data_IF_104586274515
#
_entry.id   IF_104586274515
#
_cell.length_a   1.000
_cell.length_b   1.000
_cell.length_c   1.000
_cell.angle_alpha   90.00
_cell.angle_beta   90.00
_cell.angle_gamma   90.00
#
_symmetry.space_group_name_H-M   'P 1'
#
loop_
_entity.id
_entity.type
_entity.pdbx_description
1 polymer ?
#
# COMPACT_ATOMS: atom_id res chain seq x y z
N UNK A 1 7.75 -32.58 -22.47
CA UNK A 1 9.23 -31.95 -23.39
C UNK A 1 8.37 -29.82 -23.06
N UNK A 2 9.56 -30.19 -21.49
CA UNK A 2 9.09 -28.64 -20.96
C UNK A 2 9.58 -27.54 -22.23
N UNK A 3 8.91 -26.42 -22.31
CA UNK A 3 10.11 -25.65 -22.83
C UNK A 3 10.03 -24.18 -21.51
N UNK A 4 11.49 -23.78 -21.43
CA UNK A 4 11.69 -22.81 -20.49
C UNK A 4 11.09 -21.71 -20.13
N UNK A 5 10.32 -20.85 -19.42
CA UNK A 5 10.22 -19.61 -19.01
C UNK A 5 11.61 -19.23 -18.56
N UNK A 6 12.40 -19.07 -19.33
CA UNK A 6 13.60 -18.45 -18.57
C UNK A 6 13.66 -16.87 -17.79
N UNK A 7 14.19 -16.31 -17.01
CA UNK A 7 14.30 -15.96 -15.88
C UNK A 7 14.95 -14.53 -16.11
N UNK A 8 13.94 -13.71 -15.91
CA UNK A 8 14.58 -12.28 -16.42
C UNK A 8 14.87 -11.38 -14.57
N UNK A 9 16.04 -12.24 -14.07
CA UNK A 9 16.88 -11.53 -13.24
C UNK A 9 17.73 -10.19 -13.58
N UNK A 10 17.31 -9.57 -14.24
CA UNK A 10 18.29 -8.47 -14.40
C UNK A 10 18.78 -7.50 -13.53
N UNK A 11 20.12 -7.99 -12.87
CA UNK A 11 20.77 -6.87 -12.39
C UNK A 11 20.92 -6.12 -10.67
N UNK A 12 20.94 -7.08 -9.88
CA UNK A 12 22.27 -6.49 -8.79
C UNK A 12 23.13 -6.45 -8.80
N UNK A 13 23.66 -5.41 -9.22
CA UNK A 13 24.95 -5.02 -9.23
C UNK A 13 25.61 -4.95 -7.93
N UNK A 14 25.23 -5.94 -6.62
CA UNK A 14 25.97 -5.96 -6.06
C UNK A 14 27.02 -4.79 -5.34
N UNK A 15 27.00 -3.24 -5.55
CA UNK A 15 28.18 -2.50 -4.65
C UNK A 15 28.94 -2.98 -3.78
N UNK A 16 29.69 -4.03 -3.73
CA UNK A 16 31.09 -4.27 -2.83
C UNK A 16 31.00 -3.16 -1.88
N UNK A 17 31.28 -2.99 -0.94
CA UNK A 17 31.20 -2.21 0.20
C UNK A 17 32.26 -1.70 1.16
N UNK A 18 33.16 -0.73 0.99
CA UNK A 18 34.24 -0.62 1.53
C UNK A 18 34.86 -1.18 2.45
N UNK A 19 35.63 -1.98 2.97
CA UNK A 19 36.26 -2.55 4.98
C UNK A 19 36.41 -0.99 5.32
N UNK A 20 36.16 -0.17 6.07
CA UNK A 20 36.23 0.92 6.90
C UNK A 20 36.49 0.83 8.12
N UNK A 21 37.78 -0.05 8.55
CA UNK A 21 37.92 0.07 10.08
C UNK A 21 37.83 1.43 11.16
N UNK A 22 38.72 2.41 10.34
CA UNK A 22 39.14 3.50 11.40
C UNK A 22 38.47 4.86 11.14
N UNK A 23 38.68 5.68 12.25
CA UNK A 23 36.96 6.56 11.80
C UNK A 23 37.97 7.77 10.93
N UNK A 24 39.36 7.81 10.83
CA UNK A 24 39.66 8.50 9.64
C UNK A 24 39.55 8.01 7.97
N UNK A 25 39.20 6.21 7.81
CA UNK A 25 38.96 6.00 6.88
C UNK A 25 37.73 6.43 6.29
N UNK A 26 36.82 5.95 7.32
CA UNK A 26 35.16 6.90 7.12
C UNK A 26 35.01 8.09 7.00
N UNK A 27 35.59 8.79 7.65
CA UNK A 27 35.44 10.31 7.25
C UNK A 27 35.92 10.53 6.14
N UNK A 28 37.37 9.97 5.28
CA UNK A 28 37.69 10.16 4.14
C UNK A 28 36.64 9.67 3.22
N UNK A 29 36.55 8.31 3.42
CA UNK A 29 35.08 7.70 2.15
C UNK A 29 33.85 8.52 2.04
N UNK A 30 33.84 9.27 3.32
CA UNK A 30 32.59 10.13 2.93
C UNK A 30 32.54 11.48 2.52
N UNK A 31 34.16 11.91 2.57
CA UNK A 31 34.15 13.56 1.37
C UNK A 31 34.63 13.04 0.26
N UNK A 32 35.12 11.41 0.06
CA UNK A 32 35.09 11.22 -1.49
C UNK A 32 33.71 11.20 -2.14
N UNK A 33 32.36 10.52 -1.17
CA UNK A 33 30.96 10.77 -1.67
C UNK A 33 30.82 11.93 -1.76
N UNK A 34 31.06 13.25 -1.06
CA UNK A 34 30.49 14.40 -0.96
C UNK A 34 31.03 15.30 -2.19
N UNK A 35 31.98 14.60 -3.02
CA UNK A 35 32.64 14.99 -3.76
C UNK A 35 32.02 14.66 -5.41
N UNK A 36 31.37 13.00 -5.49
CA UNK A 36 30.87 11.95 -6.14
C UNK A 36 29.59 13.02 -6.31
N UNK A 37 28.92 13.18 -5.62
CA UNK A 37 27.56 13.46 -5.24
C UNK A 37 27.54 15.02 -6.19
N UNK A 38 28.54 15.91 -6.35
CA UNK A 38 28.72 16.95 -7.07
C UNK A 38 28.90 16.75 -8.52
N UNK A 39 29.45 15.85 -8.71
CA UNK A 39 29.99 15.78 -9.88
C UNK A 39 28.42 14.66 -10.79
N UNK A 40 28.15 13.79 -10.18
CA UNK A 40 26.49 13.23 -10.11
C UNK A 40 25.62 14.31 -10.41
N UNK A 41 25.47 15.44 -9.81
CA UNK A 41 24.52 16.15 -9.73
C UNK A 41 24.61 17.09 -11.59
N UNK A 42 25.84 17.44 -11.56
CA UNK A 42 26.28 18.46 -13.07
C UNK A 42 26.05 17.44 -14.35
N UNK A 43 26.31 16.29 -13.83
CA UNK A 43 26.31 15.29 -15.17
C UNK A 43 24.83 15.06 -14.77
N UNK A 44 23.87 15.03 -13.91
CA UNK A 44 22.84 14.73 -13.97
C UNK A 44 21.67 15.71 -14.52
N UNK A 45 22.23 17.07 -14.59
CA UNK A 45 21.41 18.17 -15.05
C UNK A 45 21.80 18.38 -16.61
N UNK A 46 23.14 18.15 -17.27
CA UNK A 46 23.80 18.25 -18.37
C UNK A 46 23.20 16.81 -19.38
N UNK A 47 22.70 15.70 -18.36
CA UNK A 47 22.07 14.45 -19.27
C UNK A 47 20.56 15.12 -19.07
N UNK A 48 20.26 16.13 -18.32
CA UNK A 48 18.46 16.51 -18.60
C UNK A 48 17.61 14.91 -17.95
N UNK A 49 18.71 14.94 -16.67
CA UNK A 49 17.57 13.87 -15.91
C UNK A 49 16.91 14.62 -14.31
N UNK A 50 17.36 16.03 -14.22
CA UNK A 50 16.88 16.58 -13.17
C UNK A 50 17.09 18.00 -13.76
N UNK A 51 16.30 19.12 -13.09
CA UNK A 51 16.31 20.56 -13.60
C UNK A 51 17.55 21.03 -12.38
N UNK A 52 18.17 21.99 -12.77
CA UNK A 52 19.18 22.58 -12.21
C UNK A 52 18.46 23.40 -11.05
N UNK A 53 18.72 23.75 -9.90
CA UNK A 53 17.67 24.13 -8.67
C UNK A 53 17.70 25.82 -8.60
N UNK A 54 18.98 26.37 -9.19
CA UNK A 54 19.43 27.79 -10.00
C UNK A 54 18.55 28.11 -10.71
N UNK A 55 17.92 27.59 -11.56
CA UNK A 55 17.74 28.30 -12.74
C UNK A 55 15.85 28.37 -12.64
N UNK A 56 15.03 28.54 -12.53
CA UNK A 56 13.78 28.90 -12.60
C UNK A 56 13.07 28.85 -13.96
N UNK A 57 12.27 27.61 -13.97
CA UNK A 57 11.44 26.92 -14.75
C UNK A 57 9.84 27.43 -14.72
N UNK A 58 9.38 26.99 -15.78
CA UNK A 58 7.80 26.76 -15.80
C UNK A 58 7.54 25.56 -15.07
N UNK A 59 6.59 25.42 -14.50
CA UNK A 59 6.23 23.79 -14.15
C UNK A 59 5.70 23.11 -15.04
N UNK A 60 5.01 23.26 -16.08
CA UNK A 60 4.57 22.36 -17.32
C UNK A 60 5.81 22.14 -18.36
N UNK A 61 7.19 22.45 -17.95
CA UNK A 61 8.56 22.61 -18.24
C UNK A 61 9.54 21.79 -17.68
N UNK A 62 9.09 21.07 -16.12
CA UNK A 62 10.13 20.60 -15.32
C UNK A 62 9.69 18.74 -15.66
N UNK A 63 11.20 18.77 -15.26
CA UNK A 63 11.77 17.45 -15.49
C UNK A 63 10.76 16.17 -14.36
N UNK A 64 10.18 15.53 -15.07
CA UNK A 64 9.55 14.13 -14.17
C UNK A 64 11.19 13.62 -13.40
N UNK A 65 11.43 13.43 -12.42
CA UNK A 65 12.37 13.04 -11.97
C UNK A 65 12.35 11.59 -12.15
N UNK A 66 13.15 10.73 -12.38
CA UNK A 66 13.36 8.92 -12.25
C UNK A 66 14.43 8.84 -11.05
N UNK A 67 13.70 7.92 -10.51
CA UNK A 67 14.66 7.37 -8.96
C UNK A 67 15.72 5.91 -9.90
N UNK A 68 16.54 5.71 -9.48
CA UNK A 68 17.99 5.24 -9.81
C UNK A 68 18.55 4.13 -8.78
N UNK A 69 18.00 4.29 -7.57
CA UNK A 69 18.28 3.83 -6.44
C UNK A 69 17.79 2.79 -6.23
N UNK A 70 18.38 1.47 -6.59
CA UNK A 70 17.95 -0.11 -6.30
C UNK A 70 18.04 -0.62 -5.06
N UNK A 71 18.63 0.00 -3.86
CA UNK A 71 18.99 -0.37 -2.55
C UNK A 71 17.62 0.35 -1.82
N UNK A 72 17.04 -0.43 -0.33
CA UNK A 72 16.17 0.34 0.30
C UNK A 72 16.20 2.08 1.01
N UNK A 73 17.91 2.16 0.80
CA UNK A 73 18.25 3.17 1.35
C UNK A 73 19.51 4.04 0.62
N UNK A 74 19.69 5.17 -0.20
CA UNK A 74 20.23 5.41 -0.88
C UNK A 74 22.02 5.37 -0.23
N UNK A 75 23.13 5.16 -1.03
CA UNK A 75 24.29 5.02 -0.46
C UNK A 75 24.65 5.81 0.27
N UNK A 76 24.60 7.13 -0.62
CA UNK A 76 25.17 8.54 0.15
C UNK A 76 24.47 8.39 1.58
N UNK A 77 23.04 8.18 1.48
CA UNK A 77 22.20 8.35 3.39
C UNK A 77 22.95 7.53 4.21
N UNK A 78 23.18 6.17 3.60
CA UNK A 78 23.56 5.16 4.69
C UNK A 78 25.07 5.79 5.73
N UNK A 79 25.72 5.93 4.43
CA UNK A 79 27.15 6.87 5.16
C UNK A 79 27.16 7.58 6.06
N UNK A 80 26.34 8.93 5.91
CA UNK A 80 25.70 10.33 6.16
C UNK A 80 25.01 9.90 7.30
N UNK A 81 23.77 9.13 7.88
CA UNK A 81 23.59 8.90 8.61
C UNK A 81 24.28 8.21 9.23
N UNK A 82 25.26 7.33 9.38
CA UNK A 82 26.15 6.36 10.14
C UNK A 82 27.30 7.52 10.72
N UNK A 83 27.64 8.21 10.13
CA UNK A 83 28.52 9.38 10.61
C UNK A 83 27.65 10.25 11.74
N UNK A 84 26.15 10.76 11.29
CA UNK A 84 25.76 11.90 11.93
C UNK A 84 24.75 10.83 13.44
N UNK A 85 24.81 9.88 13.27
CA UNK A 85 24.64 8.41 14.24
C UNK A 85 23.29 8.64 14.37
N UNK A 86 22.67 8.79 13.59
CA UNK A 86 21.03 9.02 13.22
C UNK A 86 20.73 7.52 12.35
N UNK A 87 21.24 6.20 12.92
CA UNK A 87 20.39 5.10 12.54
C UNK A 87 19.82 3.89 13.50
N UNK A 88 18.31 3.84 13.18
CA UNK A 88 17.58 3.38 14.14
C UNK A 88 18.05 1.61 14.37
N UNK A 89 18.13 0.94 15.77
CA UNK A 89 18.51 -0.08 15.50
C UNK A 89 18.31 -1.17 14.61
N UNK A 90 17.03 -1.22 14.12
CA UNK A 90 16.76 -1.74 12.78
C UNK A 90 17.82 -2.03 11.63
N UNK A 91 18.61 -0.86 11.76
CA UNK A 91 19.28 -0.61 10.43
C UNK A 91 20.82 -0.66 10.86
N UNK A 92 21.50 -1.21 11.99
CA UNK A 92 22.86 -1.50 12.66
C UNK A 92 22.86 -3.17 12.21
N UNK A 93 24.41 -3.09 12.30
CA UNK A 93 25.08 -4.73 12.57
C UNK A 93 25.40 -5.00 13.83
N UNK A 94 23.93 -6.02 14.43
CA UNK A 94 24.45 -6.43 15.68
C UNK A 94 25.46 -6.26 16.55
N UNK A 95 25.66 -5.40 17.67
CA UNK A 95 26.57 -5.21 18.66
C UNK A 95 27.28 -4.14 18.21
N UNK A 96 27.51 -3.47 17.41
CA UNK A 96 28.04 -2.24 16.65
C UNK A 96 27.45 -0.76 16.52
N UNK A 97 27.53 0.18 16.11
CA UNK A 97 27.20 1.43 15.48
C UNK A 97 27.20 1.57 13.96
N UNK A 98 28.05 0.44 13.47
CA UNK A 98 27.60 0.35 12.03
C UNK A 98 26.48 0.10 11.09
N UNK A 99 26.64 0.95 10.13
CA UNK A 99 25.11 0.73 9.01
C UNK A 99 25.47 -0.80 8.63
N UNK A 100 24.47 -1.56 8.87
CA UNK A 100 23.86 -3.05 8.01
C UNK A 100 23.18 -2.54 6.66
N UNK A 101 24.14 -2.17 5.36
CA UNK A 101 23.88 -1.76 4.41
C UNK A 101 22.64 -2.45 4.00
N UNK A 102 22.37 -4.00 4.17
CA UNK A 102 21.15 -4.46 3.42
C UNK A 102 19.63 -4.17 4.31
N UNK A 103 19.94 -3.60 5.43
CA UNK A 103 18.57 -3.72 6.54
C UNK A 103 18.12 -1.70 6.33
N UNK A 104 19.24 -1.31 5.93
CA UNK A 104 19.11 0.60 5.79
C UNK A 104 17.67 1.10 5.31
N UNK A 105 16.70 1.86 5.63
CA UNK A 105 15.75 1.96 5.04
C UNK A 105 15.92 3.53 4.78
N UNK A 106 15.42 4.29 3.74
CA UNK A 106 15.40 5.77 3.31
C UNK A 106 14.69 6.39 4.38
N UNK A 107 15.10 7.07 5.03
CA UNK A 107 14.02 7.89 6.04
C UNK A 107 13.42 8.95 5.23
N UNK A 108 12.43 9.45 5.78
CA UNK A 108 11.87 10.49 5.69
C UNK A 108 12.69 12.22 5.36
N UNK A 109 12.66 13.14 4.82
CA UNK A 109 13.37 13.93 5.03
C UNK A 109 12.33 15.74 4.58
N UNK A 110 12.15 16.68 5.20
CA UNK A 110 11.06 17.40 4.86
C UNK A 110 11.82 18.50 3.60
N UNK A 111 11.28 18.96 2.48
CA UNK A 111 12.00 20.13 1.80
C UNK A 111 13.16 19.56 1.36
N UNK A 112 13.16 18.28 0.80
CA UNK A 112 14.42 17.87 0.37
C UNK A 112 14.45 18.14 -1.10
N UNK A 113 13.56 18.67 -1.91
CA UNK A 113 13.17 18.61 -3.28
C UNK A 113 14.72 18.87 -3.96
N UNK A 114 14.98 20.00 -3.58
CA UNK A 114 15.83 20.97 -4.35
C UNK A 114 17.52 20.07 -4.58
N UNK A 115 18.10 19.39 -3.13
CA UNK A 115 18.58 18.20 -3.30
C UNK A 115 18.88 16.99 -3.76
N UNK A 116 17.32 16.65 -3.88
CA UNK A 116 17.16 15.23 -4.28
C UNK A 116 17.98 15.17 -5.74
N UNK A 117 18.75 14.48 -5.97
CA UNK A 117 19.28 13.53 -6.80
C UNK A 117 18.79 12.15 -7.85
N UNK A 118 18.34 11.31 -9.16
CA UNK A 118 17.93 10.56 -9.26
C UNK A 118 18.29 9.25 -8.58
N UNK A 119 19.37 8.86 -8.02
CA UNK A 119 19.85 8.36 -7.47
C UNK A 119 19.60 8.12 -5.67
N UNK A 120 18.89 9.12 -5.04
CA UNK A 120 18.40 9.38 -3.66
C UNK A 120 16.99 8.92 -4.09
N UNK A 121 16.27 8.65 -5.41
CA UNK A 121 14.80 8.01 -5.16
C UNK A 121 14.99 6.62 -5.41
N UNK A 122 13.92 5.72 -4.89
CA UNK A 122 13.47 4.64 -5.31
C UNK A 122 12.70 4.45 -6.45
N UNK A 123 12.95 2.94 -7.65
CA UNK A 123 11.90 3.63 -8.50
C UNK A 123 11.05 2.17 -8.03
N UNK A 124 9.69 2.33 -8.39
CA UNK A 124 8.49 1.81 -8.09
C UNK A 124 8.75 0.15 -7.41
N UNK A 125 9.71 -0.68 -8.33
CA UNK A 125 9.70 -2.25 -7.71
C UNK A 125 10.69 -2.19 -6.65
N UNK A 126 11.37 -1.36 -6.28
CA UNK A 126 12.34 -1.26 -5.08
C UNK A 126 11.43 -0.01 -3.92
N UNK A 127 10.53 0.37 -4.55
CA UNK A 127 9.85 1.30 -3.40
C UNK A 127 8.85 0.06 -2.76
N UNK A 128 8.39 -1.08 -3.75
CA UNK A 128 7.39 -2.00 -3.40
C UNK A 128 8.50 -2.97 -2.66
N UNK A 129 9.72 -3.88 -2.70
CA UNK A 129 9.82 -4.52 -1.90
C UNK A 129 10.53 -3.77 -1.02
N UNK A 130 10.66 -2.49 -0.09
CA UNK A 130 11.22 -1.83 0.59
C UNK A 130 9.86 -1.98 1.48
N UNK A 131 8.54 -1.77 1.09
CA UNK A 131 7.11 -2.19 2.33
C UNK A 131 7.33 -3.45 2.14
N UNK A 132 7.75 -4.93 1.30
CA UNK A 132 7.80 -5.77 1.71
C UNK A 132 8.87 -6.48 3.02
N UNK A 133 9.83 -6.02 2.94
CA UNK A 133 10.76 -5.65 3.79
C UNK A 133 10.57 -5.09 5.28
N UNK A 134 9.39 -4.21 4.96
CA UNK A 134 9.32 -3.22 6.36
C UNK A 134 8.15 -4.20 7.14
N UNK A 135 7.35 -4.70 6.14
CA UNK A 135 5.55 -5.40 6.77
C UNK A 135 5.94 -7.10 6.61
N UNK A 136 6.96 -7.35 6.12
CA UNK A 136 6.84 -9.44 5.70
C UNK A 136 7.64 -9.53 7.10
N UNK A 137 9.31 -8.69 6.89
CA UNK A 137 10.26 -9.07 7.71
C UNK A 137 10.93 -8.59 9.00
N UNK A 138 10.62 -7.18 9.16
CA UNK A 138 10.69 -6.52 10.31
C UNK A 138 9.32 -6.67 10.91
N UNK A 139 8.66 -6.40 10.70
CA UNK A 139 7.33 -6.03 11.70
C UNK A 139 7.12 -7.49 12.44
N UNK A 140 6.58 -8.72 11.94
CA UNK A 140 6.52 -9.41 12.41
C UNK A 140 7.74 -10.38 13.51
N UNK A 141 8.96 -9.94 12.67
CA UNK A 141 10.40 -10.00 13.75
C UNK A 141 10.74 -9.53 15.09
N UNK A 142 9.67 -8.51 14.50
CA UNK A 142 10.63 -7.38 15.90
C UNK A 142 8.94 -6.87 17.15
N UNK A 143 7.93 -7.05 15.90
CA UNK A 143 6.56 -6.52 16.80
C UNK A 143 6.08 -4.86 16.19
N UNK A 144 5.16 -4.99 16.27
CA UNK A 144 4.30 -3.99 15.89
C UNK A 144 5.11 -2.59 16.95
N UNK A 145 4.63 -2.53 18.01
CA UNK A 145 5.17 -0.65 18.44
C UNK A 145 6.67 -1.13 19.06
N UNK A 146 7.37 -1.88 19.13
CA UNK A 146 8.81 -1.33 18.87
C UNK A 146 8.75 -0.78 17.56
N UNK A 147 8.58 -1.04 16.16
CA UNK A 147 9.08 -1.17 15.15
C UNK A 147 8.04 0.64 14.40
N UNK A 148 6.81 0.73 15.06
CA UNK A 148 5.81 1.29 14.80
C UNK A 148 6.81 3.02 14.14
N UNK A 149 7.45 3.59 15.29
CA UNK A 149 8.26 4.75 14.80
C UNK A 149 9.26 4.70 13.51
N UNK A 150 10.23 3.70 13.57
CA UNK A 150 10.50 3.44 12.12
C UNK A 150 9.51 3.53 10.85
N UNK A 151 8.93 2.00 10.98
CA UNK A 151 7.99 1.96 9.82
C UNK A 151 7.27 3.27 8.98
N UNK A 152 6.93 3.92 9.96
CA UNK A 152 5.77 5.16 10.15
C UNK A 152 6.89 5.97 9.19
N UNK A 153 8.01 6.58 10.28
CA UNK A 153 8.71 7.43 9.17
C UNK A 153 9.23 6.82 7.96
N UNK A 154 9.71 4.92 7.46
CA UNK A 154 9.73 4.62 6.21
C UNK A 154 9.45 4.46 5.77
N UNK A 155 7.56 4.42 5.59
CA UNK A 155 6.79 4.38 4.92
C UNK A 155 6.49 5.47 4.47
N UNK A 156 6.62 6.75 5.26
CA UNK A 156 5.95 7.97 4.27
C UNK A 156 7.02 8.42 3.32
N UNK A 157 8.79 8.13 3.82
CA UNK A 157 9.76 8.33 2.80
C UNK A 157 9.22 7.61 1.82
N UNK A 158 8.96 6.05 1.50
CA UNK A 158 8.47 5.56 -0.01
C UNK A 158 7.38 6.29 -0.30
N UNK A 159 5.89 6.57 -0.30
CA UNK A 159 4.97 7.43 -0.46
C UNK A 159 5.78 8.98 -1.13
N UNK A 160 6.80 9.35 -0.31
CA UNK A 160 7.43 10.70 -0.78
C UNK A 160 7.84 10.36 -2.17
N UNK A 161 8.76 9.43 -2.24
CA UNK A 161 9.44 9.08 -3.45
C UNK A 161 8.73 8.42 -4.43
N UNK A 162 7.24 8.09 -4.44
CA UNK A 162 6.53 8.15 -5.64
C UNK A 162 5.58 9.67 -5.72
N UNK A 163 6.02 10.26 -5.35
CA UNK A 163 5.30 11.62 -4.98
C UNK A 163 6.43 12.68 -5.96
N UNK A 164 7.77 12.35 -5.65
CA UNK A 164 8.70 13.09 -6.48
C UNK A 164 8.66 12.22 -7.60
N UNK A 165 8.42 11.08 -8.11
CA UNK A 165 8.18 10.94 -9.45
C UNK A 165 6.95 10.84 -10.07
N UNK A 166 6.03 11.60 -9.80
CA UNK A 166 5.25 12.04 -10.32
C UNK A 166 4.20 10.54 -10.39
N UNK A 167 4.26 9.37 -9.54
CA UNK A 167 4.04 7.64 -10.22
C UNK A 167 2.77 7.92 -9.37
N UNK A 168 1.79 7.43 -10.47
CA UNK A 168 -0.07 6.66 -9.89
C UNK A 168 -0.26 5.80 -9.89
N UNK A 169 0.93 5.17 -10.75
CA UNK A 169 -0.05 3.62 -11.40
C UNK A 169 0.06 2.60 -10.27
N UNK A 170 -0.05 1.13 -10.79
CA UNK A 170 -0.79 0.15 -9.72
C UNK A 170 0.40 0.03 -8.45
N UNK A 171 1.18 0.07 -8.62
CA UNK A 171 2.72 -0.07 -7.84
C UNK A 171 2.19 1.13 -6.71
N UNK A 172 2.34 2.29 -6.67
CA UNK A 172 2.12 3.57 -6.39
C UNK A 172 0.94 3.31 -5.39
N UNK A 173 -0.33 2.94 -5.81
CA UNK A 173 -2.10 2.56 -5.41
C UNK A 173 -1.76 1.37 -4.62
N UNK A 174 -1.06 0.62 -4.88
CA UNK A 174 -0.64 -1.01 -3.87
C UNK A 174 -0.11 -0.36 -2.23
N UNK A 175 1.43 0.47 -2.65
CA UNK A 175 1.98 0.60 -1.67
C UNK A 175 1.32 1.94 -1.10
N UNK A 176 0.19 2.98 -1.26
CA UNK A 176 -0.20 3.71 -0.38
C UNK A 176 -1.48 3.19 -0.22
N UNK A 177 -1.87 1.84 -0.95
CA UNK A 177 -3.27 1.08 0.14
C UNK A 177 -2.68 0.29 1.24
N UNK A 178 -1.67 -0.52 1.49
CA UNK A 178 -0.80 -1.24 2.57
C UNK A 178 -0.20 -0.22 3.36
N UNK A 179 -0.20 1.16 3.28
CA UNK A 179 0.46 2.24 4.26
C UNK A 179 -1.21 2.65 5.07
N UNK A 180 -1.95 2.89 4.26
CA UNK A 180 -3.42 3.42 4.89
C UNK A 180 -3.81 2.06 5.87
N UNK A 181 -3.68 0.87 5.16
CA UNK A 181 -3.98 -0.58 6.07
C UNK A 181 -3.48 -0.08 7.63
N UNK A 182 -2.01 -0.18 7.40
CA UNK A 182 -0.92 0.58 8.47
C UNK A 182 -1.21 1.34 9.67
N UNK A 183 -1.77 2.67 9.07
CA UNK A 183 -2.15 3.88 10.03
C UNK A 183 -3.59 3.64 10.48
N UNK A 184 -4.36 2.67 10.02
CA UNK A 184 -5.51 2.29 10.55
C UNK A 184 -5.21 1.54 12.24
N UNK A 185 -4.20 0.55 11.84
CA UNK A 185 -3.30 -0.57 12.95
C UNK A 185 -2.98 0.53 13.67
N UNK A 186 -2.02 1.33 13.26
CA UNK A 186 -1.60 2.60 14.47
C UNK A 186 -2.20 3.25 15.13
N UNK A 187 -3.45 3.41 14.59
CA UNK A 187 -4.41 4.09 15.41
C UNK A 187 -5.49 2.96 16.44
N UNK A 188 -5.22 2.00 16.47
CA UNK A 188 -6.03 1.24 17.18
C UNK A 188 -4.60 0.53 18.05
N UNK A 189 -3.48 -0.15 17.91
CA UNK A 189 -2.35 -0.80 18.79
C UNK A 189 -1.97 -0.02 19.64
N UNK A 190 -1.44 1.38 19.02
CA UNK A 190 -0.87 2.57 19.98
C UNK A 190 -1.57 3.74 20.71
N UNK A 191 -2.91 3.30 20.52
CA UNK A 191 -3.51 4.20 20.89
C UNK A 191 -3.13 4.71 22.72
N UNK A 192 -3.01 3.78 23.43
CA UNK A 192 -3.10 3.65 24.53
C UNK A 192 -1.09 4.32 25.28
N UNK A 193 -0.31 3.97 24.26
CA UNK A 193 1.22 4.47 24.16
C UNK A 193 1.39 5.79 24.70
N UNK A 194 2.18 6.00 25.51
CA UNK A 194 2.53 7.48 26.06
C UNK A 194 3.47 7.80 24.66
N UNK A 195 3.19 9.16 24.67
CA UNK A 195 3.65 9.90 23.17
C UNK A 195 3.18 9.63 22.16
N UNK A 196 2.22 8.80 21.85
CA UNK A 196 2.14 8.69 20.77
C UNK A 196 1.00 9.90 20.22
N UNK A 197 0.61 10.34 19.21
CA UNK A 197 -0.21 11.59 18.81
C UNK A 197 -0.82 10.83 17.50
N UNK A 198 -2.21 10.47 18.37
CA UNK A 198 -3.58 10.57 17.37
C UNK A 198 -3.66 11.73 16.26
N UNK A 199 -3.91 13.02 16.18
CA UNK A 199 -4.07 13.78 15.51
C UNK A 199 -2.64 13.25 14.14
N UNK A 200 -1.62 13.56 15.05
CA UNK A 200 -0.53 13.71 13.57
C UNK A 200 -0.85 12.03 13.05
N UNK A 201 -0.79 10.82 13.25
CA UNK A 201 -1.73 9.16 13.24
C UNK A 201 -2.37 9.69 11.93
N UNK A 202 -3.75 10.30 12.55
CA UNK A 202 -5.18 10.92 11.44
C UNK A 202 -4.42 11.65 9.97
N UNK A 203 -3.77 12.68 10.73
CA UNK A 203 -3.18 13.45 9.40
C UNK A 203 -2.44 12.26 8.21
N UNK A 204 -1.48 11.56 8.83
CA UNK A 204 -0.83 10.94 7.92
C UNK A 204 -1.73 9.94 7.23
N UNK A 205 -2.95 8.93 7.96
CA UNK A 205 -3.98 8.14 7.13
C UNK A 205 -4.85 8.75 6.22
N UNK A 206 -5.14 10.59 6.66
CA UNK A 206 -6.31 10.83 5.47
C UNK A 206 -5.07 12.04 4.75
N UNK A 207 -3.64 12.17 4.55
CA UNK A 207 -3.04 12.12 3.29
C UNK A 207 -3.30 11.27 2.20
N UNK A 208 -2.74 9.93 2.96
CA UNK A 208 -2.59 8.51 2.11
C UNK A 208 -3.55 8.42 1.21
N UNK A 209 -5.04 8.79 2.18
CA UNK A 209 -6.11 8.72 1.29
C UNK A 209 -6.72 9.25 0.35
N UNK A 210 -5.72 10.96 0.33
CA UNK A 210 -6.27 11.85 -0.23
C UNK A 210 -5.38 11.79 -1.48
N UNK A 211 -4.53 11.12 -0.92
CA UNK A 211 -3.43 10.84 -2.40
C UNK A 211 -4.06 9.49 -3.24
N UNK A 212 -4.53 8.14 -2.62
CA UNK A 212 -5.09 7.39 -3.19
C UNK A 212 -6.25 7.80 -4.11
N UNK A 213 -7.56 8.65 -3.40
CA UNK A 213 -8.61 9.47 -4.66
C UNK A 213 -7.70 10.10 -5.79
N UNK A 214 -6.78 11.01 -5.48
CA UNK A 214 -6.07 11.65 -6.67
C UNK A 214 -5.49 10.56 -7.77
N UNK A 215 -4.82 9.23 -7.43
CA UNK A 215 -4.48 8.47 -8.28
C UNK A 215 -5.90 7.36 -8.66
N UNK A 216 -6.55 7.21 -8.26
CA UNK A 216 -7.47 6.46 -9.17
C UNK A 216 -8.52 7.56 -10.15
N UNK A 217 -8.27 9.01 -9.77
CA UNK A 217 -8.90 9.69 -10.50
C UNK A 217 -8.17 10.09 -11.97
N UNK A 218 -6.62 9.57 -11.80
CA UNK A 218 -5.98 10.17 -12.75
C UNK A 218 -5.32 8.53 -13.40
N UNK A 219 -5.82 7.78 -13.15
CA UNK A 219 -5.70 6.37 -13.68
C UNK A 219 -7.18 5.88 -14.22
N UNK A 220 -8.21 6.73 -14.35
CA UNK A 220 -9.37 6.09 -14.81
C UNK A 220 -9.66 5.90 -15.94
N UNK A 221 -9.73 4.79 -16.65
CA UNK A 221 -9.95 4.21 -18.07
C UNK A 221 -8.21 3.33 -18.52
N UNK A 222 -7.92 3.58 -17.49
CA UNK A 222 -6.55 3.12 -17.60
C UNK A 222 -5.95 2.04 -16.53
N UNK A 223 -6.41 2.49 -15.63
CA UNK A 223 -6.20 0.68 -14.64
C UNK A 223 -6.62 0.72 -12.72
N UNK A 224 -7.56 0.57 -12.88
CA UNK A 224 -9.19 0.06 -11.71
C UNK A 224 -8.47 -0.26 -10.67
N UNK A 225 -8.22 -0.37 -9.47
CA UNK A 225 -7.47 -0.84 -8.75
C UNK A 225 -8.70 -1.36 -7.89
N UNK A 226 -8.51 -2.71 -7.53
CA UNK A 226 -9.44 -3.64 -6.79
C UNK A 226 -10.17 -2.78 -5.43
N UNK A 227 -9.58 -2.32 -4.77
CA UNK A 227 -9.44 -1.91 -3.37
C UNK A 227 -10.00 -0.16 -3.42
N UNK A 228 -10.14 -0.25 -4.56
CA UNK A 228 -11.06 1.83 -4.39
C UNK A 228 -12.02 1.57 -3.41
N UNK A 229 -12.96 0.69 -3.92
CA UNK A 229 -14.42 0.95 -2.92
C UNK A 229 -13.78 1.03 -1.32
N UNK A 230 -13.04 0.46 -0.83
CA UNK A 230 -12.19 0.12 0.51
C UNK A 230 -11.72 1.14 1.27
N UNK A 231 -10.69 1.70 -0.46
CA UNK A 231 -10.03 2.78 0.48
C UNK A 231 -11.02 4.07 0.61
N UNK A 232 -12.16 4.10 -0.41
CA UNK A 232 -13.37 5.43 -0.22
C UNK A 232 -14.23 5.36 0.79
N UNK A 233 -14.46 4.00 1.77
CA UNK A 233 -15.12 3.99 2.74
C UNK A 233 -14.27 4.26 4.16
N UNK A 234 -12.78 3.75 4.26
CA UNK A 234 -11.88 4.67 5.39
C UNK A 234 -12.27 5.89 5.07
N UNK A 235 -11.78 6.65 3.86
CA UNK A 235 -11.57 7.99 3.38
C UNK A 235 -12.87 8.62 4.27
N UNK A 236 -13.70 8.20 3.77
CA UNK A 236 -15.39 9.19 4.44
C UNK A 236 -16.15 8.59 5.86
N UNK A 237 -15.05 7.62 6.46
CA UNK A 237 -15.35 7.58 7.52
C UNK A 237 -14.41 8.33 8.84
N UNK A 238 -12.79 8.26 8.16
CA UNK A 238 -12.03 9.45 8.56
C UNK A 238 -12.40 10.29 8.97
N UNK A 239 -13.39 11.07 7.71
CA UNK A 239 -13.98 12.67 7.71
C UNK A 239 -15.57 12.68 8.36
N UNK A 240 -15.66 11.44 8.93
CA UNK A 240 -17.02 11.79 9.52
C UNK A 240 -17.38 12.99 10.18
N UNK A 241 -16.36 14.10 10.80
CA UNK A 241 -16.62 15.48 10.97
C UNK A 241 -16.85 16.35 9.69
N UNK A 242 -16.00 15.70 8.71
CA UNK A 242 -16.74 17.12 7.50
C UNK A 242 -18.01 16.86 7.22
N UNK A 243 -18.24 18.02 7.40
CA UNK A 243 -20.19 18.12 7.02
C UNK A 243 -20.06 18.37 5.50
N UNK A 244 -19.49 18.66 4.52
CA UNK A 244 -19.78 18.98 3.38
C UNK A 244 -19.06 18.27 2.62
N UNK A 245 -20.24 17.75 1.43
CA UNK A 245 -19.78 16.22 0.60
C UNK A 245 -19.06 17.45 -0.71
N UNK A 246 -17.62 17.03 -0.96
CA UNK A 246 -17.06 17.21 -2.19
C UNK A 246 -17.74 16.59 -3.39
N UNK A 247 -17.34 17.22 -4.11
CA UNK A 247 -17.67 16.42 -5.53
C UNK A 247 -16.68 15.41 -6.09
N UNK A 248 -16.37 14.50 -6.09
CA UNK A 248 -15.70 13.80 -6.07
C UNK A 248 -16.62 12.28 -7.64
N UNK A 249 -15.26 12.31 -8.08
CA UNK A 249 -15.93 11.62 -9.09
C UNK A 249 -15.57 9.75 -8.91
N UNK A 250 -16.67 9.57 -8.35
CA UNK A 250 -17.29 8.43 -7.67
C UNK A 250 -17.92 7.57 -8.59
N UNK A 251 -17.27 6.75 -9.20
CA UNK A 251 -18.07 5.47 -10.22
C UNK A 251 -19.23 5.04 -10.16
N UNK A 252 -20.38 4.74 -11.02
CA UNK A 252 -21.31 4.43 -10.53
C UNK A 252 -21.70 3.32 -9.71
N UNK A 253 -20.79 1.85 -10.54
CA UNK A 253 -20.47 0.76 -9.26
C UNK A 253 -20.33 1.19 -7.67
N UNK A 254 -19.56 1.97 -7.53
CA UNK A 254 -19.65 2.19 -5.83
C UNK A 254 -19.82 3.09 -5.40
N UNK A 255 -21.10 4.48 -6.40
CA UNK A 255 -21.98 5.27 -6.06
C UNK A 255 -23.36 3.91 -5.17
N UNK A 256 -23.37 2.83 -5.88
CA UNK A 256 -24.23 1.53 -6.03
C UNK A 256 -24.02 0.49 -5.25
N UNK A 257 -22.88 0.66 -4.64
CA UNK A 257 -22.37 -0.53 -3.91
C UNK A 257 -23.20 -0.25 -2.72
N UNK A 258 -23.48 -1.41 -1.97
CA UNK A 258 -24.31 -1.81 -0.50
C UNK A 258 -23.21 -1.53 0.73
N UNK A 259 -21.96 -1.80 0.51
CA UNK A 259 -21.45 -1.27 1.52
C UNK A 259 -20.73 0.45 1.83
N UNK A 260 -20.77 0.93 0.19
CA UNK A 260 -21.11 2.39 0.06
C UNK A 260 -22.17 3.16 0.45
N UNK A 261 -23.20 2.47 -0.02
CA UNK A 261 -24.54 3.39 0.68
C UNK A 261 -24.61 2.93 1.88
N UNK A 262 -24.32 1.83 2.65
CA UNK A 262 -24.66 1.84 4.71
C UNK A 262 -23.31 2.80 5.42
N UNK A 263 -22.17 3.05 4.40
CA UNK A 263 -21.48 3.61 4.89
C UNK A 263 -21.76 5.08 5.20
N UNK A 264 -22.27 5.58 4.13
CA UNK A 264 -22.67 6.92 3.60
C UNK A 264 -23.97 7.17 4.81
N UNK A 265 -24.87 6.34 4.72
CA UNK A 265 -25.65 5.92 5.84
C UNK A 265 -25.58 6.49 7.54
N UNK A 266 -24.72 5.30 7.54
CA UNK A 266 -24.13 5.57 8.94
C UNK A 266 -23.25 7.17 9.42
N UNK A 267 -22.30 7.01 8.53
CA UNK A 267 -21.98 8.93 8.48
C UNK A 267 -23.29 9.90 8.72
N UNK A 268 -23.87 9.93 7.74
CA UNK A 268 -24.85 10.77 7.85
C UNK A 268 -25.88 10.93 9.43
N UNK A 269 -26.18 9.57 9.84
CA UNK A 269 -26.63 9.13 11.13
C UNK A 269 -25.93 9.81 12.61
N UNK A 270 -24.94 9.25 11.98
CA UNK A 270 -23.76 9.63 13.01
C UNK A 270 -23.81 11.79 13.55
N UNK A 271 -23.72 11.84 11.96
CA UNK A 271 -23.32 13.51 11.85
C UNK A 271 -24.77 14.42 12.31
N UNK A 272 -25.95 13.68 11.94
CA UNK A 272 -26.99 13.91 12.59
C UNK A 272 -27.37 14.05 13.98
N UNK A 273 -26.74 12.81 14.90
CA UNK A 273 -26.68 12.48 16.23
C UNK A 273 -26.02 13.72 17.17
N UNK A 274 -24.68 13.75 16.59
CA UNK A 274 -23.16 14.70 17.12
C UNK A 274 -23.42 16.21 16.99
N UNK A 275 -24.72 16.52 16.41
CA UNK A 275 -25.09 18.14 16.31
C UNK A 275 -24.95 18.36 17.67
N UNK A 276 -24.28 20.07 17.78
CA UNK A 276 -23.45 20.66 17.16
C UNK A 276 -21.92 20.06 16.69
N UNK A 277 -21.71 19.56 15.77
CA UNK A 277 -20.05 19.28 15.17
C UNK A 277 -19.49 20.20 15.23
N UNK A 278 -17.85 20.62 16.07
CA UNK A 278 -17.04 20.88 16.00
C UNK A 278 -15.77 20.14 15.73
N UNK A 279 -14.29 20.38 15.45
CA UNK A 279 -13.21 20.12 15.47
C UNK A 279 -12.82 18.86 16.74
N UNK A 280 -13.74 19.48 17.82
CA UNK A 280 -13.20 19.32 19.32
C UNK A 280 -14.70 18.03 19.88
N UNK A 281 -15.47 18.71 19.29
CA UNK A 281 -16.66 17.79 19.94
C UNK A 281 -17.10 16.61 19.80
N UNK A 282 -17.48 15.78 21.13
CA UNK A 282 -17.82 14.64 21.12
C UNK A 282 -18.33 13.93 20.11
N UNK A 283 -18.48 12.72 19.03
CA UNK A 283 -18.93 12.12 18.21
C UNK A 283 -19.79 11.26 18.99
N UNK A 284 -21.32 11.03 18.58
CA UNK A 284 -22.13 9.97 19.26
C UNK A 284 -22.44 8.88 18.45
N UNK A 285 -22.53 7.87 18.39
CA UNK A 285 -22.98 6.83 18.18
C UNK A 285 -24.28 5.90 19.09
N UNK A 286 -25.45 5.61 18.64
CA UNK A 286 -26.27 5.21 19.26
C UNK A 286 -26.71 4.09 18.86
N UNK A 287 -27.99 3.07 18.88
CA UNK A 287 -28.15 1.74 18.72
C UNK A 287 -28.72 1.86 17.46
N UNK A 288 -29.08 2.61 16.74
CA UNK A 288 -29.60 2.97 15.26
C UNK A 288 -28.46 3.09 14.29
N UNK A 289 -27.21 3.63 14.97
CA UNK A 289 -26.32 3.60 14.31
C UNK A 289 -25.58 2.35 14.82
N UNK A 290 -25.51 1.71 15.26
CA UNK A 290 -24.80 0.44 15.63
C UNK A 290 -25.82 -0.79 14.95
N UNK A 291 -26.41 -0.42 14.46
CA UNK A 291 -27.36 -1.77 13.85
C UNK A 291 -27.18 -1.49 12.28
N UNK A 292 -26.88 0.11 11.69
CA UNK A 292 -26.31 0.24 10.67
C UNK A 292 -24.92 0.08 10.03
N UNK A 293 -23.85 -0.25 11.39
CA UNK A 293 -22.60 -0.87 11.29
C UNK A 293 -22.76 -2.36 11.68
N UNK A 294 -24.00 -3.05 12.08
CA UNK A 294 -23.90 -4.72 12.21
C UNK A 294 -24.56 -5.00 11.04
N UNK A 295 -25.06 -4.38 10.30
CA UNK A 295 -25.81 -4.21 8.38
C UNK A 295 -24.38 -4.26 7.57
N UNK A 296 -24.11 -3.49 7.66
CA UNK A 296 -22.65 -3.20 6.71
C UNK A 296 -21.55 -3.91 7.39
N UNK A 297 -21.42 -4.78 8.55
CA UNK A 297 -20.18 -5.83 8.93
C UNK A 297 -20.98 -7.31 8.69
N UNK A 298 -21.97 -7.19 8.17
CA UNK A 298 -22.73 -8.45 7.68
C UNK A 298 -22.33 -8.77 6.17
N UNK A 299 -22.75 -7.29 5.72
CA UNK A 299 -22.38 -7.71 3.56
C UNK A 299 -21.17 -7.50 3.53
N UNK A 300 -20.17 -7.20 4.33
CA UNK A 300 -18.68 -7.71 4.43
C UNK A 300 -18.37 -8.58 4.60
N UNK A 301 -18.81 -9.50 5.60
CA UNK A 301 -18.50 -11.00 6.10
C UNK A 301 -18.72 -12.11 4.66
N UNK A 302 -19.76 -11.52 4.51
CA UNK A 302 -20.17 -12.38 3.09
C UNK A 302 -20.07 -12.39 1.96
N UNK A 303 -19.37 -10.84 2.21
CA UNK A 303 -18.20 -10.90 0.78
C UNK A 303 -16.72 -11.72 1.23
N UNK A 304 -16.30 -12.50 2.50
CA UNK A 304 -15.30 -12.74 2.59
C UNK A 304 -14.39 -11.74 2.92
N UNK A 305 -14.69 -10.24 3.05
CA UNK A 305 -13.50 -8.98 3.41
C UNK A 305 -13.57 -8.85 4.89
N UNK A 306 -13.36 -9.88 5.75
CA UNK A 306 -13.11 -9.46 6.80
C UNK A 306 -11.68 -8.82 7.67
N UNK A 307 -11.24 -8.23 6.30
CA UNK A 307 -9.72 -7.28 6.81
C UNK A 307 -10.53 -5.98 6.82
N UNK A 308 -11.49 -5.62 5.68
CA UNK A 308 -12.37 -4.55 5.86
C UNK A 308 -12.96 -4.41 7.02
N UNK A 309 -13.84 -5.14 7.90
CA UNK A 309 -14.43 -5.50 8.88
C UNK A 309 -13.55 -5.15 10.42
N UNK A 310 -12.33 -5.67 10.27
CA UNK A 310 -11.76 -5.77 11.41
C UNK A 310 -11.39 -3.52 11.21
N UNK A 311 -10.71 -3.51 9.79
CA UNK A 311 -10.37 -2.14 9.74
C UNK A 311 -11.41 -0.91 9.79
N UNK A 312 -12.42 -1.15 9.37
CA UNK A 312 -14.03 -0.40 9.88
C UNK A 312 -14.14 -0.13 11.19
N UNK A 313 -13.96 -1.47 12.07
CA UNK A 313 -13.60 -1.28 13.68
C UNK A 313 -12.77 -0.91 14.38
N UNK A 314 -11.51 -0.79 14.11
CA UNK A 314 -10.38 -0.21 14.53
C UNK A 314 -11.04 1.37 13.84
N UNK A 315 -11.69 2.31 12.78
CA UNK A 315 -11.57 3.58 12.83
C UNK A 315 -12.90 3.86 13.67
N UNK A 316 -13.86 3.11 13.98
CA UNK A 316 -15.01 3.29 15.11
C UNK A 316 -14.54 3.43 16.27
N UNK A 317 -13.64 2.58 16.72
CA UNK A 317 -12.97 2.56 18.15
C UNK A 317 -12.43 4.09 18.50
N UNK A 318 -11.64 4.32 17.57
CA UNK A 318 -10.90 5.77 17.62
C UNK A 318 -11.96 6.85 17.12
N UNK A 319 -12.51 6.68 16.47
CA UNK A 319 -14.03 7.73 16.60
C UNK A 319 -14.76 8.20 18.27
N UNK A 320 -15.02 6.92 18.52
CA UNK A 320 -16.33 6.64 19.58
C UNK A 320 -15.36 6.07 21.41
N UNK A 321 -14.64 5.35 20.83
CA UNK A 321 -13.46 5.01 22.38
C UNK A 321 -13.66 3.10 22.17
N UNK A 322 -12.80 2.80 22.81
CA UNK A 322 -12.32 2.05 23.24
C UNK A 322 -13.53 0.69 23.56
N UNK A 323 -14.49 1.35 24.26
CA UNK A 323 -15.66 0.50 24.20
C UNK A 323 -16.72 0.28 23.64
N UNK A 324 -16.78 0.87 22.69
CA UNK A 324 -17.65 1.11 21.06
C UNK A 324 -17.82 -0.32 20.56
N UNK A 325 -16.93 -1.06 20.26
CA UNK A 325 -16.97 -2.46 20.06
C UNK A 325 -16.22 -3.45 20.74
N UNK A 326 -16.64 -4.43 21.36
CA UNK A 326 -16.59 -5.56 22.19
C UNK A 326 -15.57 -6.25 21.49
N UNK A 327 -14.55 -6.78 21.96
CA UNK A 327 -13.79 -7.84 21.49
C UNK A 327 -13.50 -7.68 19.81
N UNK A 328 -12.46 -6.16 19.76
CA UNK A 328 -12.29 -5.83 17.87
C UNK A 328 -11.29 -6.98 17.88
N UNK A 329 -10.44 -7.50 18.60
CA UNK A 329 -9.81 -8.60 18.01
C UNK A 329 -10.42 -10.31 16.99
N UNK A 330 -11.81 -10.67 18.15
CA UNK A 330 -11.90 -11.34 17.68
C UNK A 330 -12.76 -11.28 16.37
N UNK A 331 -12.51 -9.84 15.81
CA UNK A 331 -13.16 -9.79 14.39
C UNK A 331 -11.99 -9.97 13.67
N UNK A 332 -10.98 -9.62 13.78
CA UNK A 332 -9.58 -10.34 13.21
C UNK A 332 -9.44 -11.75 13.03
N UNK A 333 -9.68 -12.67 13.91
CA UNK A 333 -9.85 -14.17 13.79
C UNK A 333 -8.75 -14.58 13.72
N UNK A 334 -7.32 -14.16 13.90
CA UNK A 334 -6.47 -15.20 13.81
C UNK A 334 -5.24 -14.44 12.63
N UNK A 335 -6.47 -13.36 11.43
CA UNK A 335 -5.19 -12.63 10.49
C UNK A 335 -3.99 -12.15 10.89
N UNK A 336 -2.75 -12.77 10.57
CA UNK A 336 -1.74 -11.90 10.74
C UNK A 336 -1.43 -10.76 10.57
N UNK A 337 -0.60 -9.97 10.77
CA UNK A 337 -0.51 -8.20 10.73
C UNK A 337 -0.55 -7.75 8.97
N UNK A 338 0.51 -8.83 9.07
CA UNK A 338 0.55 -8.56 7.48
C UNK A 338 -0.50 -9.17 6.38
N UNK A 339 -1.24 -9.98 6.88
CA UNK A 339 -2.56 -9.74 5.72
C UNK A 339 -3.48 -9.13 5.97
N UNK A 340 -3.40 -8.31 7.18
CA UNK A 340 -4.53 -7.28 7.24
C UNK A 340 -3.66 -5.94 6.58
N UNK A 341 -2.62 -5.73 6.60
CA UNK A 341 -1.68 -4.42 6.10
C UNK A 341 -2.17 -5.13 4.20
N UNK A 342 -1.96 -6.29 3.33
CA UNK A 342 -1.71 -6.79 2.18
C UNK A 342 -3.50 -6.44 1.83
N UNK A 343 -3.88 -6.83 2.81
CA UNK A 343 -5.56 -6.80 2.11
C UNK A 343 -6.20 -8.00 1.75
N UNK A 344 -6.23 -9.13 2.59
CA UNK A 344 -6.37 -10.41 2.08
C UNK A 344 -7.76 -10.34 2.17
N UNK A 345 -8.38 -11.10 1.07
CA UNK A 345 -9.57 -11.95 1.15
C UNK A 345 -9.62 -12.86 1.40
N UNK A 346 -10.83 -13.66 2.28
CA UNK A 346 -10.62 -15.20 2.21
C UNK A 346 -11.42 -15.39 0.97
N UNK A 347 -11.29 -16.36 0.38
CA UNK A 347 -12.01 -16.79 -0.60
C UNK A 347 -12.83 -18.06 -0.08
N UNK A 348 -14.05 -18.23 0.15
CA UNK A 348 -14.73 -19.17 0.25
C UNK A 348 -15.11 -19.97 -0.72
N UNK A 349 -13.94 -21.00 -1.00
CA UNK A 349 -14.01 -22.43 -1.40
C UNK A 349 -16.13 -22.49 -1.20
N UNK A 350 -16.52 -22.42 -2.36
CA UNK A 350 -17.60 -22.85 -2.35
C UNK A 350 -18.04 -24.61 -2.34
N UNK A 351 -17.41 -25.19 -1.73
CA UNK A 351 -17.86 -26.81 -1.88
C UNK A 351 -19.20 -27.50 -2.66
N UNK A 352 -19.09 -27.42 -3.94
CA UNK A 352 -20.16 -27.44 -4.66
C UNK A 352 -20.16 -29.34 -4.48
N UNK A 353 -21.15 -29.77 -3.73
CA UNK A 353 -21.60 -30.93 -3.42
C UNK A 353 -22.30 -30.42 -4.77
N UNK A 354 -22.17 -31.49 -5.84
CA UNK A 354 -23.01 -31.90 -6.92
C UNK A 354 -22.33 -33.56 -6.49
N UNK A 355 -23.77 -33.82 -6.16
CA UNK A 355 -24.00 -35.49 -5.93
C UNK A 355 -23.86 -35.98 -7.03
N UNK A 356 -22.36 -37.24 -7.10
CA UNK A 356 -23.05 -38.43 -8.12
C UNK A 356 -24.05 -38.91 -8.45
N UNK A 357 -24.70 -38.83 -9.95
CA UNK A 357 -25.85 -39.62 -9.95
C UNK A 357 -24.72 -41.07 -11.10
N UNK A 358 -24.96 -41.95 -10.76
CA UNK A 358 -24.50 -42.71 -11.28
C UNK A 358 -24.93 -43.04 -13.26
N UNK A 359 -24.05 -42.79 -14.21
CA UNK A 359 -24.82 -42.65 -15.67
C UNK A 359 -25.40 -43.94 -15.88
N UNK A 360 -26.12 -44.17 -16.61
CA UNK A 360 -26.97 -45.65 -16.67
C UNK A 360 -26.29 -45.78 -17.90
N UNK A 361 -25.61 -46.45 -19.01
CA UNK A 361 -25.06 -46.61 -20.07
C UNK A 361 -26.15 -47.25 -21.04
N UNK A 362 -26.65 -47.03 -22.00
CA UNK A 362 -27.46 -47.67 -22.90
C UNK A 362 -26.72 -48.24 -24.19
N UNK A 363 -27.32 -49.41 -24.57
CA UNK A 363 -26.44 -50.05 -25.61
C UNK A 363 -26.44 -49.76 -27.00
N UNK A 364 -25.57 -49.49 -27.70
CA UNK A 364 -25.36 -48.70 -28.99
C UNK A 364 -25.68 -49.85 -30.15
N UNK A 365 -26.88 -49.84 -30.60
CA UNK A 365 -27.13 -50.54 -31.98
C UNK A 365 -25.68 -49.97 -32.90
N UNK A 366 -25.71 -51.12 -33.63
CA UNK A 366 -25.12 -51.19 -35.02
C UNK A 366 -25.63 -50.63 -36.39
N UNK A 367 -24.75 -49.74 -36.71
CA UNK A 367 -25.71 -49.29 -38.05
C UNK A 367 -24.79 -50.61 -39.24
N UNK A 368 -26.33 -50.60 -40.50
CA UNK A 368 -26.52 -51.92 -41.17
C UNK A 368 -25.68 -50.89 -42.46
N UNK A 369 -24.45 -51.74 -42.91
CA UNK A 369 -24.06 -51.66 -44.25
C UNK A 369 -25.20 -51.31 -45.29
N UNK A 370 -24.80 -50.36 -46.06
CA UNK A 370 -26.17 -49.86 -47.44
C UNK A 370 -25.89 -50.77 -48.94
N UNK A 371 -26.43 -51.60 -49.34
CA UNK A 371 -26.69 -52.80 -51.04
C UNK A 371 -25.62 -51.86 -51.94
N UNK A 372 -25.72 -52.86 -52.79
CA UNK A 372 -24.93 -52.29 -53.89
C UNK A 372 -25.38 -52.04 -55.15
N UNK A 373 -24.96 -51.41 -55.96
CA UNK A 373 -25.20 -50.16 -57.28
C UNK A 373 -25.51 -51.03 -58.16
N UNK A 374 -27.13 -51.11 -59.02
CA UNK A 374 -27.31 -51.70 -60.13
C UNK A 374 -26.75 -51.27 -61.43
N UNK A 375 -26.48 -51.75 -62.50
CA UNK A 375 -25.77 -51.09 -63.75
C UNK A 375 -26.87 -50.80 -64.83
N UNK A 376 -26.26 -49.13 -65.24
CA UNK A 376 -27.16 -48.58 -66.44
C UNK A 376 -27.11 -49.53 -67.62
N UNK A 377 -27.90 -49.21 -68.17
CA UNK A 377 -28.00 -49.69 -70.25
C UNK A 377 -28.52 -48.51 -70.23
N UNK A 378 -28.25 -48.67 -71.64
CA UNK A 378 -29.21 -47.64 -72.97
C UNK A 378 -28.14 -46.45 -73.09
N UNK A 379 -28.02 -45.64 -74.32
CA UNK A 379 -28.53 -46.13 -75.59
C UNK A 379 -27.58 -45.63 -76.69
N UNK A 380 -27.38 -46.32 -77.55
CA UNK A 380 -26.40 -45.85 -78.89
C UNK A 380 -25.38 -46.15 -79.15
#
# INVERSE_FOLDING_TARGET
MSTDADDHHEGETDVEEPELETPEERERFYQELVKAREVERKRAIAEGKMDDPLVPKRLDEAITMVGTCMDMCPRFERYRRERENNLFEWELIPGTKRVDHKRAVKMYERAAGDKTLPSDLRPPAVLKRTLDYLFHDLLPRAGFSPTFNFIRDRTRAVRNDFTMQHETGALAMECHERCARFHILALHFERERPGFSIPLEEQQLMNTLQSLKEFYEDQRGRYESPNELEMRIYHRLIHIRDQRERHDDIPDWIRTHPVFLLTTKFRQHVQAKSLPITKTSALLVDNEGMMIFSELAGVLREQGNRVMVYLVACILERHFGGETIENIEDIRAGLEIPDVIDGAIEHREVEDHAAEQPIVEEPVEAEAEPPPLKPSAAEC
#
